data_IF_450241272606
#
_entry.id   IF_450241272606
#
_cell.length_a   1.000
_cell.length_b   1.000
_cell.length_c   1.000
_cell.angle_alpha   90.00
_cell.angle_beta   90.00
_cell.angle_gamma   90.00
#
_symmetry.space_group_name_H-M   'P 1'
#
loop_
_entity.id
_entity.type
_entity.pdbx_description
1 polymer ?
#
# COMPACT_ATOMS: atom_id res chain seq x y z
N UNK A 1 -8.41 26.86 30.40
CA UNK A 1 -7.63 26.80 29.11
C UNK A 1 -7.73 28.40 28.43
N UNK A 2 -8.79 29.22 28.95
CA UNK A 2 -8.44 30.32 28.25
C UNK A 2 -7.45 31.47 29.29
N UNK A 3 -6.60 31.07 30.36
CA UNK A 3 -5.59 31.90 31.03
C UNK A 3 -4.41 31.39 30.29
N UNK A 4 -3.89 30.18 29.87
CA UNK A 4 -2.82 29.69 29.50
C UNK A 4 -2.13 31.26 27.73
N UNK A 5 -3.69 31.28 27.03
CA UNK A 5 -3.21 31.71 25.85
C UNK A 5 -3.06 33.57 26.51
N UNK A 6 -3.03 33.75 27.39
CA UNK A 6 -2.59 35.58 27.56
C UNK A 6 -1.49 35.24 28.31
N UNK A 7 -1.03 34.86 28.42
CA UNK A 7 0.82 34.22 29.13
C UNK A 7 1.41 34.32 27.46
N UNK A 8 0.99 33.49 26.95
CA UNK A 8 2.09 33.23 25.52
C UNK A 8 2.02 34.75 25.06
N UNK A 9 0.66 35.80 24.58
CA UNK A 9 1.15 36.69 24.12
C UNK A 9 1.37 38.04 25.48
N UNK A 10 1.27 37.83 26.50
CA UNK A 10 2.53 38.52 27.18
C UNK A 10 3.77 38.54 27.21
N UNK A 11 4.24 37.43 27.10
CA UNK A 11 5.82 37.32 26.90
C UNK A 11 6.37 37.70 25.26
N UNK A 12 5.72 37.64 24.37
CA UNK A 12 5.72 38.07 23.09
C UNK A 12 5.98 39.41 22.36
N UNK A 13 5.36 40.16 22.90
CA UNK A 13 4.92 41.46 23.42
C UNK A 13 6.26 42.10 24.22
N UNK A 14 7.15 40.94 25.73
CA UNK A 14 8.34 41.63 25.85
C UNK A 14 9.25 41.47 25.50
N UNK A 15 9.30 40.25 24.64
CA UNK A 15 10.51 40.19 23.81
C UNK A 15 11.09 40.94 22.52
N UNK A 16 10.32 41.41 22.08
CA UNK A 16 9.84 42.58 20.73
C UNK A 16 10.39 44.17 21.28
N UNK A 17 9.81 44.82 22.82
CA UNK A 17 10.15 45.89 23.13
C UNK A 17 11.68 46.03 23.95
N UNK A 18 12.38 44.64 24.12
CA UNK A 18 14.04 44.73 24.58
C UNK A 18 14.72 45.04 23.50
N UNK A 19 14.53 44.77 22.20
CA UNK A 19 15.26 45.11 20.84
C UNK A 19 15.49 46.21 20.48
N UNK A 20 14.69 46.95 20.72
CA UNK A 20 14.86 48.36 19.91
C UNK A 20 14.53 49.61 20.83
N UNK A 21 15.70 50.38 21.41
CA UNK A 21 15.67 51.81 22.02
C UNK A 21 15.38 52.87 21.06
N UNK A 22 14.50 53.22 20.59
CA UNK A 22 13.37 54.01 20.14
C UNK A 22 12.34 54.51 19.90
N UNK A 23 11.62 55.45 20.91
CA UNK A 23 10.14 55.29 20.90
C UNK A 23 10.17 56.80 19.47
N UNK A 24 8.94 56.16 18.31
CA UNK A 24 8.47 57.33 17.56
C UNK A 24 8.04 56.52 16.16
N UNK A 25 6.54 56.37 16.32
CA UNK A 25 5.04 56.22 15.73
C UNK A 25 5.74 54.83 14.62
N UNK A 26 4.80 54.06 15.26
CA UNK A 26 4.50 52.65 14.43
C UNK A 26 3.49 52.72 13.72
N UNK A 27 3.10 52.59 12.25
CA UNK A 27 1.93 52.92 11.42
C UNK A 27 1.41 51.14 11.72
N UNK A 28 0.23 51.18 12.20
CA UNK A 28 -0.04 49.85 11.89
C UNK A 28 -0.89 49.58 10.54
N UNK A 29 0.27 49.16 9.62
CA UNK A 29 -0.03 48.62 8.04
C UNK A 29 -0.23 47.49 8.48
N UNK A 30 -1.64 46.56 8.65
CA UNK A 30 -1.48 45.30 8.47
C UNK A 30 -1.35 44.98 6.67
N UNK A 31 -0.09 44.47 6.63
CA UNK A 31 0.68 43.69 5.80
C UNK A 31 0.48 42.52 5.86
N UNK A 32 -1.14 41.81 4.93
CA UNK A 32 -1.27 40.16 5.33
C UNK A 32 -0.31 40.26 3.92
N UNK A 33 0.99 39.45 4.50
CA UNK A 33 1.64 38.38 3.61
C UNK A 33 0.71 36.95 4.23
N UNK A 34 0.65 36.91 3.17
CA UNK A 34 -0.36 35.03 2.93
C UNK A 34 1.02 34.49 2.93
N UNK A 35 0.77 33.96 4.57
CA UNK A 35 1.92 32.49 4.77
C UNK A 35 0.86 31.12 4.80
N UNK A 36 0.46 30.72 3.80
CA UNK A 36 0.03 29.57 3.18
C UNK A 36 0.85 28.73 3.60
N UNK A 37 0.96 28.32 5.16
CA UNK A 37 1.48 27.27 5.68
C UNK A 37 1.54 27.47 7.18
N UNK A 38 0.66 26.72 8.03
CA UNK A 38 0.55 25.23 8.03
C UNK A 38 -1.23 24.93 8.56
N UNK A 39 -2.38 24.80 7.80
CA UNK A 39 -3.38 24.82 7.89
C UNK A 39 -3.40 23.36 7.35
N UNK A 40 -2.19 22.70 7.00
CA UNK A 40 -2.12 21.31 6.03
C UNK A 40 -1.31 20.97 7.57
N UNK A 41 -0.68 20.82 8.12
CA UNK A 41 0.48 20.51 9.32
C UNK A 41 -0.54 20.36 10.38
N UNK A 42 -1.58 21.71 10.93
CA UNK A 42 -2.26 21.04 11.94
C UNK A 42 -3.26 20.44 11.57
N UNK A 43 -3.39 20.07 10.00
CA UNK A 43 -4.49 18.66 9.88
C UNK A 43 -3.75 17.68 10.26
N UNK A 44 -2.54 17.62 9.78
CA UNK A 44 -1.83 16.63 9.94
C UNK A 44 -1.78 15.95 11.16
N UNK A 45 -1.54 16.71 11.90
CA UNK A 45 -1.19 17.02 13.94
C UNK A 45 -2.16 16.39 14.31
N UNK A 46 -3.86 16.78 13.77
CA UNK A 46 -5.22 16.85 14.40
C UNK A 46 -5.91 15.45 14.75
N UNK A 47 -5.61 14.95 13.03
CA UNK A 47 -6.70 13.98 12.28
C UNK A 47 -6.71 12.52 12.04
N UNK A 48 -5.27 11.88 12.28
CA UNK A 48 -5.24 10.72 12.43
C UNK A 48 -5.32 10.03 10.87
N UNK A 49 -5.17 10.65 9.41
CA UNK A 49 -5.32 10.80 8.74
C UNK A 49 -4.23 10.11 7.61
N UNK A 50 -4.80 8.75 7.33
CA UNK A 50 -3.55 7.71 6.37
C UNK A 50 -4.25 8.01 4.66
N UNK A 51 -2.96 8.73 4.96
CA UNK A 51 -3.37 9.18 3.03
C UNK A 51 -2.49 7.90 2.17
N UNK A 52 -3.28 7.56 1.37
CA UNK A 52 -2.59 7.02 0.49
C UNK A 52 -2.87 7.10 -1.28
N UNK A 53 -1.49 7.86 -0.92
CA UNK A 53 -1.32 7.97 -2.81
C UNK A 53 -1.24 6.99 -3.72
N UNK A 54 -2.15 6.42 -4.32
CA UNK A 54 -2.33 5.22 -5.51
C UNK A 54 -1.96 6.34 -6.68
N UNK A 55 -0.97 6.11 -6.87
CA UNK A 55 -0.01 7.13 -8.22
C UNK A 55 -0.38 5.68 -9.39
N UNK A 56 -1.65 5.84 -10.05
CA UNK A 56 -1.95 4.81 -11.18
C UNK A 56 -1.23 5.23 -12.56
N UNK A 57 -0.45 4.90 -12.86
CA UNK A 57 0.34 4.92 -13.93
C UNK A 57 -0.74 5.01 -15.04
N UNK A 58 -0.71 6.54 -16.41
CA UNK A 58 -1.88 6.47 -17.41
C UNK A 58 -1.59 5.02 -18.00
N UNK A 59 -2.73 4.02 -18.57
CA UNK A 59 -3.06 3.18 -19.33
C UNK A 59 -2.35 3.73 -21.06
N UNK A 60 -1.46 3.65 -21.51
CA UNK A 60 -1.75 3.88 -23.29
C UNK A 60 -2.64 4.04 -24.12
N UNK A 61 -4.24 3.59 -23.67
CA UNK A 61 -5.32 3.88 -24.49
C UNK A 61 -6.31 5.20 -23.80
N UNK A 62 -6.22 6.08 -24.19
CA UNK A 62 -7.55 6.80 -24.24
C UNK A 62 -7.67 8.53 -24.21
N UNK A 63 -6.90 8.82 -25.64
CA UNK A 63 -6.61 10.61 -25.96
C UNK A 63 -6.53 10.14 -27.09
N UNK A 64 -7.30 10.46 -28.25
CA UNK A 64 -7.55 10.69 -29.48
C UNK A 64 -7.22 11.81 -29.96
N UNK A 65 -5.90 12.67 -29.71
CA UNK A 65 -5.68 14.29 -29.42
C UNK A 65 -3.74 14.16 -29.61
N UNK A 66 -3.86 14.43 -31.29
CA UNK A 66 -2.30 14.65 -31.66
C UNK A 66 -1.23 15.59 -30.15
N UNK A 67 -0.57 15.21 -29.98
CA UNK A 67 0.88 15.29 -29.59
C UNK A 67 2.31 14.66 -29.50
N UNK A 68 3.11 15.42 -29.68
CA UNK A 68 4.42 14.96 -29.53
C UNK A 68 5.13 14.08 -29.05
N UNK A 69 6.09 13.34 -29.23
CA UNK A 69 6.93 12.65 -28.49
C UNK A 69 8.11 13.05 -27.52
N UNK A 70 7.39 13.82 -26.07
CA UNK A 70 8.15 13.70 -25.00
C UNK A 70 7.11 14.09 -23.50
N UNK A 71 7.85 12.63 -23.13
CA UNK A 71 6.99 13.08 -21.40
C UNK A 71 5.56 12.49 -21.29
N UNK A 72 5.35 11.13 -21.02
CA UNK A 72 3.83 10.49 -20.54
C UNK A 72 3.43 11.55 -19.79
N UNK A 73 2.05 12.19 -19.98
CA UNK A 73 1.16 13.02 -19.23
C UNK A 73 0.80 11.99 -17.91
N UNK A 74 1.75 12.15 -17.03
CA UNK A 74 1.22 12.00 -15.81
C UNK A 74 -0.15 12.19 -15.17
N UNK A 75 -1.16 11.63 -15.54
CA UNK A 75 -2.74 11.45 -14.90
C UNK A 75 -1.76 10.47 -13.22
N UNK A 76 -2.61 11.13 -11.82
CA UNK A 76 -2.30 10.95 -10.72
C UNK A 76 -3.88 10.48 -10.18
N UNK A 77 -4.37 9.39 -10.03
CA UNK A 77 -5.34 9.04 -9.07
C UNK A 77 -4.77 9.08 -7.52
N UNK A 78 -5.76 10.25 -6.83
CA UNK A 78 -5.28 9.58 -5.71
C UNK A 78 -6.55 8.90 -4.14
N UNK A 79 -6.14 8.27 -3.60
CA UNK A 79 -7.30 7.60 -2.65
C UNK A 79 -6.97 7.71 -1.51
N UNK A 80 -7.74 9.11 -1.00
CA UNK A 80 -7.98 9.39 0.11
C UNK A 80 -8.79 8.78 1.29
N UNK A 81 -8.31 7.92 2.88
CA UNK A 81 -9.44 7.84 3.69
C UNK A 81 -8.97 8.33 4.63
N UNK A 82 -9.76 8.02 5.97
CA UNK A 82 -9.69 8.69 7.19
C UNK A 82 -10.76 7.75 8.49
N UNK A 83 -9.41 7.58 8.90
CA UNK A 83 -10.43 6.65 10.18
C UNK A 83 -10.41 7.74 11.54
N UNK A 84 -10.99 8.10 12.45
CA UNK A 84 -11.11 8.50 13.67
C UNK A 84 -11.78 8.06 14.79
N UNK A 85 -11.62 7.90 15.94
CA UNK A 85 -12.83 7.72 16.83
C UNK A 85 -13.64 8.33 17.19
N UNK A 86 -13.81 9.60 16.92
CA UNK A 86 -15.06 10.64 17.03
C UNK A 86 -15.67 10.72 15.85
N UNK A 87 -16.97 10.12 15.47
CA UNK A 87 -18.00 10.69 13.77
C UNK A 87 -17.86 12.20 13.28
N UNK A 88 -17.96 12.87 14.60
CA UNK A 88 -17.79 14.28 14.47
C UNK A 88 -16.92 15.02 13.34
N UNK A 89 -15.39 14.28 13.42
CA UNK A 89 -14.21 14.81 13.09
C UNK A 89 -14.28 14.23 11.55
N UNK A 90 -15.18 13.49 11.54
CA UNK A 90 -14.87 12.89 9.95
C UNK A 90 -15.96 13.21 9.33
N UNK A 91 -17.27 13.75 9.79
CA UNK A 91 -18.19 14.43 9.23
C UNK A 91 -17.98 16.11 9.01
N UNK A 92 -16.45 16.68 9.62
CA UNK A 92 -15.87 17.87 9.00
C UNK A 92 -15.17 17.33 7.90
N UNK A 93 -14.79 16.48 7.86
CA UNK A 93 -13.73 16.20 6.53
C UNK A 93 -14.31 15.78 5.39
N UNK A 94 -15.77 14.81 5.68
CA UNK A 94 -16.80 14.89 4.35
C UNK A 94 -17.03 16.19 3.91
N UNK A 95 -17.70 16.89 4.81
CA UNK A 95 -17.85 18.18 4.26
C UNK A 95 -16.74 19.11 3.17
N UNK A 96 -15.69 19.22 3.69
CA UNK A 96 -14.71 19.57 2.93
C UNK A 96 -14.06 19.63 1.67
N UNK A 97 -14.48 17.94 1.15
CA UNK A 97 -14.42 17.85 0.20
C UNK A 97 -15.43 18.08 -1.23
N UNK A 98 -16.47 18.62 -0.88
CA UNK A 98 -17.26 19.06 -1.93
C UNK A 98 -16.22 20.99 -2.38
N UNK A 99 -16.06 21.64 -1.61
CA UNK A 99 -15.72 22.75 -1.89
C UNK A 99 -14.21 22.36 -2.83
N UNK A 100 -13.65 21.42 -2.07
CA UNK A 100 -12.53 21.00 -2.44
C UNK A 100 -12.36 20.86 -4.22
N UNK A 101 -13.11 19.91 -4.82
CA UNK A 101 -13.69 19.85 -6.25
C UNK A 101 -13.79 20.76 -7.28
N UNK A 102 -14.51 21.99 -6.47
CA UNK A 102 -14.46 23.02 -7.53
C UNK A 102 -13.24 24.22 -7.16
N UNK A 103 -12.30 24.25 -5.81
CA UNK A 103 -11.44 25.31 -5.52
C UNK A 103 -10.42 24.92 -5.61
N UNK A 104 -9.59 23.66 -5.32
CA UNK A 104 -8.42 22.89 -5.58
C UNK A 104 -8.05 23.47 -7.18
N UNK A 105 -6.23 22.77 -7.01
CA UNK A 105 -5.43 23.18 -7.58
C UNK A 105 -6.10 22.51 -9.50
N UNK A 106 -5.11 23.99 -10.10
CA UNK A 106 -5.84 23.99 -11.98
C UNK A 106 -5.22 22.34 -12.27
N UNK A 107 -6.09 21.91 -13.23
CA UNK A 107 -5.93 20.72 -13.59
C UNK A 107 -6.32 18.94 -12.75
N UNK A 108 -7.24 19.47 -11.77
CA UNK A 108 -8.17 18.32 -10.86
C UNK A 108 -9.84 18.15 -12.32
N UNK A 109 -9.18 16.32 -12.65
CA UNK A 109 -10.41 16.87 -13.61
C UNK A 109 -11.69 16.00 -12.47
N UNK A 110 -11.52 15.34 -11.60
CA UNK A 110 -12.88 15.07 -10.99
C UNK A 110 -12.64 14.61 -9.34
N UNK A 111 -13.68 14.55 -9.03
CA UNK A 111 -14.01 13.39 -7.35
C UNK A 111 -15.07 12.41 -7.72
N UNK A 112 -14.76 11.40 -7.94
CA UNK A 112 -15.20 9.99 -7.70
C UNK A 112 -15.82 9.59 -6.44
N UNK A 113 -17.00 9.18 -6.56
CA UNK A 113 -17.67 9.09 -4.97
C UNK A 113 -18.42 9.97 -4.16
N UNK A 114 -18.61 10.79 -4.98
CA UNK A 114 -19.09 12.22 -4.18
C UNK A 114 -18.88 12.61 -2.38
N UNK A 115 -19.61 12.86 -2.08
CA UNK A 115 -19.07 12.90 -0.41
C UNK A 115 -19.59 11.74 0.20
N UNK A 116 -18.50 11.38 1.26
CA UNK A 116 -18.45 9.97 1.72
C UNK A 116 -19.13 9.69 2.83
N UNK A 117 -19.79 9.34 3.47
CA UNK A 117 -20.47 8.56 4.25
C UNK A 117 -19.88 8.10 5.32
N UNK A 118 -19.91 8.37 6.85
CA UNK A 118 -19.12 7.63 7.68
C UNK A 118 -19.93 6.79 8.34
N UNK A 119 -19.44 6.18 8.43
CA UNK A 119 -19.54 4.05 8.86
C UNK A 119 -18.62 3.86 10.01
N UNK A 120 -19.03 3.04 10.63
CA UNK A 120 -17.83 2.26 11.43
C UNK A 120 -16.81 1.54 10.70
N UNK A 121 -15.68 1.11 11.11
CA UNK A 121 -14.64 0.15 10.48
C UNK A 121 -14.74 -0.97 11.44
N UNK A 122 -15.22 -2.36 10.74
CA UNK A 122 -14.98 -3.59 11.73
C UNK A 122 -14.07 -4.03 11.48
N UNK A 123 -13.23 -4.51 13.04
CA UNK A 123 -12.07 -5.35 12.98
C UNK A 123 -11.92 -6.60 13.31
N UNK A 124 -11.81 -7.55 12.57
CA UNK A 124 -12.04 -9.06 13.11
C UNK A 124 -10.62 -9.19 13.85
N UNK A 125 -10.90 -9.97 15.39
CA UNK A 125 -9.64 -10.68 15.72
C UNK A 125 -9.47 -11.78 15.96
N UNK A 126 -8.73 -12.30 15.53
CA UNK A 126 -8.33 -14.00 15.41
C UNK A 126 -7.68 -14.27 17.01
N UNK A 127 -7.76 -15.21 17.41
CA UNK A 127 -7.02 -15.79 18.52
C UNK A 127 -7.06 -17.32 18.22
N UNK A 128 -5.99 -18.54 18.49
CA UNK A 128 -6.19 -19.56 18.73
C UNK A 128 -6.94 -20.17 20.17
N UNK A 129 -7.50 -20.94 19.81
CA UNK A 129 -8.23 -21.57 20.90
C UNK A 129 -7.87 -23.27 20.92
N UNK A 130 -7.45 -23.58 22.55
CA UNK A 130 -6.77 -24.72 22.26
C UNK A 130 -7.85 -26.18 22.24
N UNK A 131 -7.87 -27.02 21.28
CA UNK A 131 -8.73 -28.15 21.03
C UNK A 131 -8.86 -29.02 22.11
N UNK A 132 -7.87 -29.15 23.28
CA UNK A 132 -8.23 -29.77 24.41
C UNK A 132 -9.02 -29.12 25.10
N UNK A 133 -9.25 -27.72 25.25
CA UNK A 133 -10.53 -27.03 25.81
C UNK A 133 -11.75 -27.08 25.25
N UNK A 134 -12.31 -27.38 23.84
CA UNK A 134 -13.38 -27.81 23.71
C UNK A 134 -13.90 -28.56 23.80
N UNK A 135 -15.44 -28.39 24.70
CA UNK A 135 -16.01 -29.44 24.75
C UNK A 135 -16.92 -30.56 23.65
N UNK A 136 -16.79 -31.53 23.26
CA UNK A 136 -17.26 -31.93 21.94
C UNK A 136 -18.87 -31.99 22.14
N UNK A 137 -19.60 -31.19 21.73
CA UNK A 137 -21.20 -30.76 21.51
C UNK A 137 -21.52 -31.79 20.03
N UNK A 138 -21.87 -32.86 20.20
CA UNK A 138 -22.68 -33.65 19.28
C UNK A 138 -21.82 -34.28 18.22
N UNK A 139 -21.68 -35.35 18.29
CA UNK A 139 -20.83 -36.28 16.80
C UNK A 139 -22.24 -36.18 15.63
N UNK A 140 -21.96 -35.55 15.08
CA UNK A 140 -22.56 -35.81 13.26
C UNK A 140 -21.80 -36.99 12.77
N UNK A 141 -22.99 -38.10 12.80
CA UNK A 141 -22.63 -39.36 11.99
C UNK A 141 -22.59 -38.81 10.42
N UNK A 142 -22.00 -37.87 10.07
CA UNK A 142 -20.97 -38.18 8.36
C UNK A 142 -20.60 -39.24 8.22
N UNK A 143 -21.40 -40.42 7.21
CA UNK A 143 -21.15 -41.30 6.41
C UNK A 143 -19.35 -41.09 6.15
N UNK A 144 -18.24 -41.88 7.07
CA UNK A 144 -17.12 -42.23 6.46
C UNK A 144 -16.56 -41.81 5.39
N UNK A 145 -15.82 -40.67 5.15
CA UNK A 145 -15.33 -40.43 4.01
C UNK A 145 -14.09 -41.56 3.67
N UNK A 146 -14.15 -42.55 2.62
CA UNK A 146 -13.31 -43.18 3.04
C UNK A 146 -11.96 -42.84 2.24
N UNK A 147 -11.15 -41.31 3.04
CA UNK A 147 -9.79 -41.40 2.93
C UNK A 147 -9.13 -41.53 3.75
N UNK A 148 -8.17 -42.99 3.74
CA UNK A 148 -6.87 -42.70 4.58
C UNK A 148 -6.10 -41.32 4.36
N UNK A 149 -6.73 -40.65 5.73
CA UNK A 149 -5.71 -39.70 6.50
C UNK A 149 -3.76 -40.12 6.21
N UNK A 150 -3.84 -40.60 5.03
CA UNK A 150 -2.27 -40.76 5.01
C UNK A 150 -1.74 -39.30 5.36
N UNK A 151 -1.09 -38.57 6.27
CA UNK A 151 -0.19 -37.83 6.64
C UNK A 151 1.28 -38.09 5.79
N UNK A 152 0.74 -37.07 4.15
CA UNK A 152 1.81 -37.04 3.24
C UNK A 152 2.50 -36.42 4.27
N UNK A 153 3.81 -36.91 4.06
CA UNK A 153 5.06 -36.36 4.88
C UNK A 153 5.43 -34.47 4.24
N UNK A 154 5.83 -33.64 4.72
CA UNK A 154 5.92 -32.50 4.32
C UNK A 154 6.68 -32.81 2.95
N UNK A 155 6.38 -31.92 1.76
CA UNK A 155 7.71 -32.42 0.55
C UNK A 155 8.47 -32.10 0.63
N UNK A 156 9.27 -33.37 0.85
CA UNK A 156 10.76 -32.16 1.03
C UNK A 156 11.64 -31.82 0.23
N UNK A 157 11.61 -30.81 0.62
CA UNK A 157 12.02 -29.39 -0.49
C UNK A 157 13.41 -29.60 -0.76
N UNK A 158 13.79 -30.72 -1.47
CA UNK A 158 15.17 -31.06 -2.25
C UNK A 158 14.98 -29.66 -3.16
N UNK A 159 15.82 -28.54 -2.39
CA UNK A 159 16.27 -27.71 -3.38
C UNK A 159 17.73 -28.24 -4.32
N UNK A 160 17.12 -28.02 -5.34
CA UNK A 160 18.04 -28.78 -6.91
C UNK A 160 19.07 -27.97 -6.26
N UNK A 161 20.56 -27.44 -6.19
CA UNK A 161 21.28 -26.80 -6.30
C UNK A 161 21.44 -26.24 -7.50
N UNK A 162 21.79 -24.34 -7.12
CA UNK A 162 21.19 -23.65 -8.16
C UNK A 162 22.16 -23.93 -8.94
N UNK A 163 22.02 -24.09 -10.31
CA UNK A 163 23.28 -24.65 -11.68
C UNK A 163 23.78 -22.98 -11.90
N UNK A 164 24.77 -23.03 -12.50
CA UNK A 164 25.11 -21.72 -13.14
C UNK A 164 24.70 -21.53 -14.18
N UNK A 165 23.51 -20.28 -14.17
CA UNK A 165 22.77 -19.77 -15.32
C UNK A 165 23.85 -18.71 -16.12
N UNK A 166 23.72 -19.01 -17.34
CA UNK A 166 24.43 -17.88 -18.18
C UNK A 166 23.78 -16.15 -18.13
N UNK A 167 24.38 -15.39 -17.77
CA UNK A 167 24.29 -13.91 -17.61
C UNK A 167 24.69 -12.87 -18.52
N UNK A 168 23.78 -12.04 -18.43
CA UNK A 168 23.85 -10.93 -19.66
C UNK A 168 23.13 -9.48 -19.84
N UNK A 169 23.17 -9.00 -20.46
CA UNK A 169 23.10 -7.08 -20.40
C UNK A 169 21.56 -7.18 -20.52
N UNK A 170 21.17 -7.86 -20.78
CA UNK A 170 19.61 -7.79 -20.74
C UNK A 170 18.61 -7.46 -19.78
N UNK A 171 17.48 -6.82 -20.00
CA UNK A 171 16.52 -6.23 -18.51
C UNK A 171 14.90 -6.94 -19.25
N UNK A 172 14.21 -7.88 -18.98
CA UNK A 172 12.69 -8.24 -18.84
C UNK A 172 11.65 -7.83 -17.41
N UNK A 173 10.95 -6.94 -18.28
CA UNK A 173 9.56 -6.69 -16.93
C UNK A 173 8.88 -8.31 -16.90
N UNK A 174 8.52 -8.56 -15.26
CA UNK A 174 8.06 -9.59 -14.88
C UNK A 174 6.65 -10.16 -15.75
N UNK A 175 6.35 -9.39 -16.41
CA UNK A 175 4.93 -9.02 -17.53
C UNK A 175 5.42 -10.05 -18.71
N UNK A 176 6.86 -10.35 -19.02
CA UNK A 176 7.55 -10.94 -20.09
C UNK A 176 7.62 -12.45 -20.05
N UNK A 177 7.73 -13.15 -18.44
CA UNK A 177 8.66 -13.91 -17.99
C UNK A 177 7.75 -14.41 -17.20
N UNK A 178 6.37 -14.20 -16.69
CA UNK A 178 5.64 -14.94 -15.81
C UNK A 178 4.26 -14.55 -15.87
N UNK A 179 3.39 -15.55 -15.65
CA UNK A 179 1.94 -14.76 -14.99
C UNK A 179 2.05 -15.05 -13.55
N UNK A 180 1.04 -13.62 -12.94
CA UNK A 180 0.85 -13.80 -11.35
C UNK A 180 -0.55 -13.34 -11.25
N UNK A 181 -0.92 -14.39 -10.39
CA UNK A 181 -2.08 -14.34 -9.68
C UNK A 181 -2.22 -13.44 -7.61
N UNK A 182 -3.11 -13.05 -7.46
CA UNK A 182 -2.86 -12.83 -5.95
C UNK A 182 -4.18 -12.33 -5.75
N UNK A 183 -4.26 -12.65 -4.38
CA UNK A 183 -5.58 -12.36 -3.37
C UNK A 183 -4.94 -12.16 -1.85
N UNK A 184 -5.82 -12.09 -0.95
CA UNK A 184 -5.89 -11.88 0.34
C UNK A 184 -6.09 -13.09 1.27
N UNK A 185 -5.01 -13.29 2.33
CA UNK A 185 -5.17 -14.05 3.45
C UNK A 185 -5.52 -13.74 4.49
N UNK A 186 -6.44 -12.95 5.06
CA UNK A 186 -6.67 -12.05 6.38
C UNK A 186 -5.93 -10.81 5.91
N UNK A 187 -4.68 -9.96 6.65
CA UNK A 187 -4.50 -9.16 6.54
C UNK A 187 -3.02 -8.93 5.71
N UNK A 188 -2.38 -10.37 5.12
CA UNK A 188 -1.52 -10.69 4.64
C UNK A 188 -2.11 -10.98 2.76
N UNK A 189 -1.35 -10.87 2.04
CA UNK A 189 -1.46 -10.85 0.47
C UNK A 189 -0.17 -12.18 0.14
N UNK A 190 -1.14 -12.98 -0.85
CA UNK A 190 -0.08 -13.94 -1.55
C UNK A 190 0.05 -13.19 -2.82
N UNK A 191 0.82 -13.35 -3.20
CA UNK A 191 1.00 -13.51 -4.81
C UNK A 191 1.67 -14.56 -5.51
N UNK A 192 1.25 -15.63 -6.24
CA UNK A 192 1.50 -16.82 -7.05
C UNK A 192 2.54 -16.11 -8.47
N UNK A 193 3.36 -16.44 -8.77
CA UNK A 193 4.04 -16.48 -9.86
C UNK A 193 4.43 -17.85 -10.55
N UNK A 194 3.87 -17.84 -12.22
CA UNK A 194 4.18 -19.26 -12.65
C UNK A 194 5.06 -18.58 -13.88
N UNK A 195 6.21 -19.32 -13.93
CA UNK A 195 6.62 -19.22 -15.36
C UNK A 195 5.85 -19.27 -16.52
N UNK A 196 6.18 -18.15 -17.38
CA UNK A 196 5.43 -18.46 -18.91
C UNK A 196 5.67 -19.90 -19.55
N UNK A 197 7.42 -19.93 -19.60
CA UNK A 197 8.28 -20.72 -20.20
C UNK A 197 9.18 -21.85 -18.88
N UNK A 198 9.23 -22.98 -19.01
CA UNK A 198 9.82 -23.76 -17.98
C UNK A 198 11.27 -23.36 -17.72
N UNK A 199 12.03 -22.51 -18.98
CA UNK A 199 13.12 -22.10 -19.52
C UNK A 199 13.22 -20.85 -18.16
N UNK A 200 12.85 -20.17 -17.98
CA UNK A 200 12.68 -19.08 -17.39
C UNK A 200 12.39 -19.33 -15.82
N UNK A 201 11.83 -20.29 -15.30
CA UNK A 201 12.09 -20.59 -14.00
C UNK A 201 13.02 -21.05 -13.23
N UNK A 202 13.96 -21.24 -13.62
CA UNK A 202 15.70 -20.97 -13.04
C UNK A 202 15.72 -19.75 -12.51
N UNK A 203 15.54 -18.77 -13.76
CA UNK A 203 16.10 -17.16 -13.76
C UNK A 203 15.25 -16.92 -12.48
N UNK A 204 13.46 -17.11 -12.67
CA UNK A 204 12.66 -16.56 -12.11
C UNK A 204 13.12 -16.80 -10.31
N UNK A 205 13.40 -17.99 -10.02
CA UNK A 205 14.12 -18.65 -8.85
C UNK A 205 15.37 -17.92 -8.20
N UNK A 206 16.06 -17.64 -8.76
CA UNK A 206 17.28 -16.87 -8.55
C UNK A 206 17.40 -15.80 -8.10
N UNK A 207 16.79 -15.02 -9.60
CA UNK A 207 16.57 -13.88 -9.62
C UNK A 207 14.78 -12.71 -8.52
N UNK A 208 14.43 -13.68 -8.42
CA UNK A 208 13.01 -13.38 -7.48
C UNK A 208 13.12 -13.60 -6.14
N UNK A 209 13.94 -13.28 -5.03
CA UNK A 209 14.17 -13.36 -4.18
C UNK A 209 13.09 -12.84 -3.19
N UNK A 210 12.68 -13.39 -2.17
CA UNK A 210 11.96 -12.60 -0.78
C UNK A 210 12.21 -11.05 -0.75
N UNK A 211 13.42 -10.93 -0.68
CA UNK A 211 14.10 -9.89 -0.78
C UNK A 211 13.57 -8.66 -1.70
N UNK A 212 13.89 -9.00 -3.09
CA UNK A 212 13.25 -8.65 -3.50
C UNK A 212 12.19 -8.20 -4.26
N UNK A 213 11.09 -8.73 -4.11
CA UNK A 213 9.06 -8.93 -3.38
C UNK A 213 9.52 -7.64 -2.08
N UNK A 214 9.95 -7.78 -1.46
CA UNK A 214 9.85 -6.95 -0.22
C UNK A 214 10.09 -5.67 -0.14
N UNK A 215 11.56 -5.41 -0.77
CA UNK A 215 12.03 -3.97 -1.37
C UNK A 215 10.83 -3.06 -2.41
N UNK A 216 10.27 -3.92 -3.35
CA UNK A 216 9.16 -3.81 -4.42
C UNK A 216 7.96 -3.42 -3.43
N UNK A 217 7.36 -3.81 -2.63
CA UNK A 217 6.48 -3.68 -1.53
C UNK A 217 6.45 -2.82 -0.64
N UNK A 218 7.76 -2.74 -0.20
CA UNK A 218 8.08 -1.82 1.26
C UNK A 218 7.13 -0.81 1.48
N UNK A 219 6.67 0.28 0.60
CA UNK A 219 5.35 1.12 0.68
C UNK A 219 3.91 0.58 1.03
N UNK A 220 3.94 -0.86 1.04
CA UNK A 220 2.22 -1.77 1.51
C UNK A 220 2.91 -2.49 3.20
N UNK A 221 4.00 -3.00 2.89
CA UNK A 221 4.00 -3.68 3.95
C UNK A 221 4.26 -2.56 4.74
N UNK A 222 3.62 -3.11 6.16
CA UNK A 222 3.55 -2.47 7.82
C UNK A 222 4.93 -2.63 8.82
N UNK A 223 5.61 -1.42 8.38
CA UNK A 223 6.90 -1.03 9.18
C UNK A 223 7.22 -1.80 10.17
N UNK A 224 8.73 -2.31 10.54
CA UNK A 224 8.99 -3.08 11.40
C UNK A 224 8.37 -4.65 11.64
N UNK A 225 7.29 -5.13 10.66
CA UNK A 225 7.11 -6.01 10.30
C UNK A 225 8.55 -7.31 10.07
N UNK A 226 8.83 -8.00 10.64
CA UNK A 226 9.92 -9.52 10.97
C UNK A 226 9.46 -10.55 9.49
N UNK A 227 10.13 -10.60 9.01
CA UNK A 227 10.31 -12.08 7.77
C UNK A 227 9.05 -11.63 6.81
N UNK A 228 8.74 -10.29 6.32
CA UNK A 228 8.13 -9.81 6.01
C UNK A 228 7.10 -10.24 4.47
N UNK A 229 8.41 -11.20 3.59
CA UNK A 229 8.30 -11.92 2.79
C UNK A 229 8.25 -13.38 2.85
N UNK A 230 7.38 -14.48 2.71
CA UNK A 230 8.25 -15.60 2.72
C UNK A 230 7.99 -16.08 1.15
N UNK A 231 9.30 -16.71 0.57
CA UNK A 231 8.70 -17.32 -0.32
C UNK A 231 8.79 -18.54 -0.55
N UNK A 232 7.63 -19.23 -1.03
CA UNK A 232 7.64 -21.01 -1.27
C UNK A 232 8.14 -21.19 -2.95
N UNK A 233 8.59 -22.38 -3.41
CA UNK A 233 9.28 -22.69 -4.36
C UNK A 233 7.86 -23.81 -4.92
N UNK A 234 7.37 -23.94 -6.00
CA UNK A 234 6.47 -25.13 -6.51
C UNK A 234 7.57 -25.31 -8.13
N UNK A 235 8.26 -26.43 -7.83
CA UNK A 235 9.18 -26.90 -8.96
C UNK A 235 8.41 -27.99 -9.96
N UNK A 236 6.91 -28.47 -9.76
CA UNK A 236 5.95 -28.95 -10.06
C UNK A 236 5.47 -28.17 -11.32
N UNK A 237 5.00 -26.91 -10.94
CA UNK A 237 4.37 -26.10 -11.86
C UNK A 237 5.54 -25.00 -12.26
N UNK A 238 6.88 -25.01 -12.06
CA UNK A 238 7.36 -24.15 -12.48
C UNK A 238 7.43 -22.45 -11.77
N UNK A 239 7.06 -23.00 -10.51
CA UNK A 239 6.50 -21.69 -9.80
C UNK A 239 6.70 -21.29 -8.63
N UNK A 240 6.52 -20.06 -8.03
CA UNK A 240 6.81 -19.38 -7.09
C UNK A 240 5.57 -18.58 -6.30
N UNK A 241 5.63 -18.78 -4.82
CA UNK A 241 4.65 -18.39 -4.18
C UNK A 241 4.87 -17.52 -3.31
N UNK A 242 4.79 -15.91 -2.96
CA UNK A 242 5.32 -15.02 -2.26
C UNK A 242 3.97 -14.95 -1.25
N UNK A 243 4.16 -14.86 0.23
CA UNK A 243 3.11 -14.49 1.34
C UNK A 243 3.88 -13.11 1.73
N UNK A 244 3.08 -11.97 2.11
CA UNK A 244 3.52 -10.66 2.16
C UNK A 244 3.08 -10.46 2.99
N UNK A 245 3.46 -10.88 4.29
CA UNK A 245 2.45 -10.42 5.80
C UNK A 245 2.34 -8.77 6.11
N UNK A 246 0.96 -8.65 7.11
CA UNK A 246 0.56 -7.11 7.37
C UNK A 246 0.57 -6.21 6.56
N UNK A 247 0.52 -6.50 5.08
CA UNK A 247 0.64 -5.79 3.76
C UNK A 247 -0.65 -5.62 3.10
N UNK A 248 -1.90 -5.38 3.94
CA UNK A 248 -3.32 -5.20 3.71
C UNK A 248 -3.86 -4.03 4.24
N UNK A 249 -3.49 -3.79 5.32
CA UNK A 249 -3.71 -2.92 6.14
C UNK A 249 -4.66 -2.69 7.19
N UNK A 250 -4.91 -4.47 8.15
CA UNK A 250 -6.52 -4.66 8.46
C UNK A 250 -6.78 -5.59 7.53
N UNK A 251 -6.87 -6.41 6.50
CA UNK A 251 -7.25 -6.76 5.95
C UNK A 251 -8.92 -6.40 4.95
N UNK A 252 -9.66 -7.52 4.15
CA UNK A 252 -10.35 -6.74 3.77
C UNK A 252 -11.34 -6.28 4.34
N UNK A 253 -11.31 -6.43 5.92
CA UNK A 253 -12.67 -5.47 6.24
C UNK A 253 -12.28 -4.02 6.97
N UNK A 254 -10.81 -4.22 7.27
CA UNK A 254 -10.58 -2.92 8.52
C UNK A 254 -9.54 -1.83 7.13
N UNK A 255 -9.27 -2.52 5.86
CA UNK A 255 -8.00 -1.72 5.54
C UNK A 255 -8.95 -0.78 4.84
N UNK A 256 -8.28 0.81 4.85
CA UNK A 256 -8.34 1.97 4.43
C UNK A 256 -7.78 2.02 2.91
N UNK A 257 -7.25 0.66 2.35
CA UNK A 257 -6.59 1.32 1.09
C UNK A 257 -7.51 0.75 -0.31
N UNK A 258 -6.96 1.21 -1.11
CA UNK A 258 -7.63 1.15 -2.37
C UNK A 258 -8.06 -0.12 -3.09
N UNK A 259 -7.45 -1.25 -2.55
CA UNK A 259 -7.15 -2.28 -2.91
C UNK A 259 -7.37 -3.50 -1.55
N UNK A 260 -8.27 -3.77 -0.95
CA UNK A 260 -8.20 -4.23 0.68
C UNK A 260 -7.95 -5.52 0.16
N UNK A 261 -8.18 -6.41 -0.65
CA UNK A 261 -8.30 -7.77 -1.20
C UNK A 261 -6.83 -8.37 -1.74
N UNK A 262 -6.16 -7.22 -2.31
CA UNK A 262 -4.46 -7.52 -2.88
C UNK A 262 -5.07 -7.75 -4.24
N UNK A 263 -5.61 -7.77 -4.85
CA UNK A 263 -6.27 -8.40 -6.28
C UNK A 263 -5.17 -7.91 -7.38
N UNK A 264 -5.07 -6.40 -7.21
CA UNK A 264 -3.89 -5.78 -7.83
C UNK A 264 -2.35 -6.15 -7.67
N UNK A 265 -2.54 -6.54 -6.21
CA UNK A 265 -0.66 -7.03 -6.32
C UNK A 265 0.15 -7.84 -7.23
N UNK A 266 -0.61 -8.87 -7.67
CA UNK A 266 -0.03 -9.51 -8.55
C UNK A 266 0.30 -9.34 -9.96
N UNK A 267 -0.55 -7.99 -10.40
CA UNK A 267 -0.47 -6.79 -11.56
C UNK A 267 0.36 -5.95 -10.80
N UNK A 268 0.61 -5.48 -10.24
CA UNK A 268 1.81 -4.58 -9.70
C UNK A 268 3.55 -5.10 -9.85
N UNK A 269 3.20 -6.45 -9.40
CA UNK A 269 4.58 -7.35 -9.67
C UNK A 269 5.08 -7.46 -10.92
N UNK A 270 4.17 -7.56 -11.72
CA UNK A 270 4.70 -7.98 -13.14
C UNK A 270 5.22 -6.53 -13.90
N UNK A 271 5.04 -5.19 -13.51
CA UNK A 271 5.72 -4.24 -13.66
C UNK A 271 7.37 -4.38 -13.37
N UNK A 272 7.49 -5.01 -12.06
CA UNK A 272 9.15 -5.41 -11.77
C UNK A 272 9.94 -5.95 -13.21
N UNK A 273 11.31 -5.17 -13.04
CA UNK A 273 12.19 -4.94 -13.97
C UNK A 273 13.18 -6.42 -13.37
N UNK A 274 13.41 -7.72 -13.51
CA UNK A 274 14.44 -7.91 -13.67
C UNK A 274 15.84 -7.68 -14.32
N UNK A 275 16.91 -7.84 -13.71
CA UNK A 275 18.09 -7.25 -14.72
C UNK A 275 19.56 -8.66 -14.66
N UNK A 276 20.14 -8.26 -15.58
CA UNK A 276 21.37 -9.21 -15.72
C UNK A 276 21.48 -10.32 -16.49
N UNK A 277 19.78 -10.41 -17.33
CA UNK A 277 19.76 -11.71 -17.76
C UNK A 277 20.32 -11.62 -19.17
N UNK A 278 20.16 -13.27 -20.16
CA UNK A 278 20.78 -13.47 -20.89
C UNK A 278 19.56 -12.66 -21.77
N UNK A 279 19.61 -12.99 -23.04
CA UNK A 279 18.74 -13.00 -24.36
C UNK A 279 17.68 -14.56 -24.09
N UNK A 280 16.45 -13.93 -23.11
CA UNK A 280 15.10 -14.83 -22.98
C UNK A 280 14.15 -15.39 -23.87
N UNK A 281 14.65 -14.53 -24.96
CA UNK A 281 13.32 -14.05 -26.07
C UNK A 281 14.46 -14.72 -27.48
N UNK A 282 15.48 -15.30 -27.15
CA UNK A 282 15.88 -16.17 -28.20
C UNK A 282 16.35 -17.51 -27.66
N UNK A 283 16.14 -17.93 -26.94
CA UNK A 283 15.98 -19.33 -26.05
C UNK A 283 14.85 -19.97 -26.61
#
# INVERSE_FOLDING_TARGET
MLLEVVAAFGVLVYGLASITRSISALKVGVFSTCTILPGQAAFRLLTCIERYLAVVPPSPTCASGKKEASGSGTEAVIWMAVHHTQKKALEVFAREVAPAGTGMAPGLTGIVGGRPRVSPVLKPFFFMHPKSELKEAESIQEAEPHTSEQEVPPPSAQEEPDAELPSGPHSFRLEELAFTRSGDKGDSANIGVIARHPLFFPYLKKHLTSSVVEDYFSHLITPGTKDAVTRYTLPGINGLNFVLQSSLGGGGVASLRSDPQGKAYGQMLLDLKLRNLPDLKSL
#
